data_IF_947046358155
#
_entry.id   IF_947046358155
#
_cell.length_a   1.000
_cell.length_b   1.000
_cell.length_c   1.000
_cell.angle_alpha   90.00
_cell.angle_beta   90.00
_cell.angle_gamma   90.00
#
_symmetry.space_group_name_H-M   'P 1'
#
loop_
_entity.id
_entity.type
_entity.pdbx_description
1 polymer ?
#
# COMPACT_ATOMS: atom_id res chain seq x y z
N UNK A 1 -5.52 -10.26 7.12
CA UNK A 1 -4.60 -9.89 8.52
C UNK A 1 -5.11 -8.14 9.31
N UNK A 2 -5.50 -7.86 10.70
CA UNK A 2 -4.89 -6.58 10.95
C UNK A 2 -3.39 -6.27 10.77
N UNK A 3 -2.99 -5.09 11.09
CA UNK A 3 -2.02 -4.83 11.07
C UNK A 3 -1.22 -5.31 12.45
N UNK A 4 -1.83 -5.37 13.57
CA UNK A 4 -1.46 -5.74 14.80
C UNK A 4 -1.55 -7.60 14.57
N UNK A 5 -2.01 -8.21 14.28
CA UNK A 5 -1.71 -9.84 13.68
C UNK A 5 -0.36 -9.99 12.54
N UNK A 6 -0.25 -8.66 11.99
CA UNK A 6 0.70 -8.97 11.40
C UNK A 6 2.09 -9.05 12.06
N UNK A 7 2.56 -7.78 12.84
CA UNK A 7 3.63 -7.50 13.74
C UNK A 7 3.54 -9.20 14.60
N UNK A 8 2.68 -9.78 15.40
CA UNK A 8 2.42 -10.49 16.39
C UNK A 8 3.22 -11.69 15.35
N UNK A 9 2.70 -12.44 14.36
CA UNK A 9 3.16 -12.92 13.42
C UNK A 9 4.34 -12.94 12.96
N UNK A 10 5.01 -11.82 12.77
CA UNK A 10 6.25 -11.27 12.50
C UNK A 10 7.25 -11.49 13.49
N UNK A 11 6.92 -11.12 14.91
CA UNK A 11 7.98 -11.02 15.97
C UNK A 11 8.04 -12.93 15.95
N UNK A 12 6.97 -13.69 16.02
CA UNK A 12 7.08 -15.06 16.32
C UNK A 12 7.53 -15.94 15.40
N UNK A 13 7.52 -15.04 13.50
CA UNK A 13 8.50 -15.81 13.31
C UNK A 13 9.68 -15.75 13.03
N UNK A 14 10.30 -14.36 13.47
CA UNK A 14 11.40 -14.12 13.90
C UNK A 14 12.36 -14.53 15.05
N UNK A 15 11.36 -15.30 16.11
CA UNK A 15 11.39 -16.50 17.11
C UNK A 15 11.61 -15.22 17.95
N UNK A 16 11.16 -13.67 18.25
CA UNK A 16 11.11 -13.11 19.20
C UNK A 16 10.20 -13.12 20.68
N UNK A 17 9.07 -12.99 19.49
CA UNK A 17 7.90 -13.51 20.81
C UNK A 17 7.69 -15.03 20.35
N UNK A 18 7.28 -15.58 21.87
CA UNK A 18 7.21 -16.70 22.37
C UNK A 18 5.31 -17.16 21.49
N UNK A 19 5.23 -18.41 20.99
CA UNK A 19 3.72 -18.83 21.09
C UNK A 19 2.81 -18.47 22.23
N UNK A 20 2.32 -17.46 21.97
CA UNK A 20 0.82 -16.98 22.72
C UNK A 20 1.24 -15.90 23.72
N UNK A 21 2.79 -15.57 23.27
CA UNK A 21 2.13 -14.21 23.91
C UNK A 21 2.38 -13.21 22.76
N UNK A 22 1.92 -12.00 23.36
CA UNK A 22 1.43 -11.08 22.61
C UNK A 22 2.77 -9.14 22.52
N UNK A 23 2.90 -8.33 21.70
CA UNK A 23 4.08 -7.32 21.54
C UNK A 23 3.36 -6.60 22.66
N UNK A 24 4.27 -6.13 23.53
CA UNK A 24 3.65 -4.45 24.59
C UNK A 24 3.66 -3.64 23.46
N UNK A 25 2.73 -2.65 24.08
CA UNK A 25 2.42 -1.40 23.56
C UNK A 25 3.77 -0.63 22.57
N UNK A 26 4.38 -0.52 23.06
CA UNK A 26 6.02 0.23 22.94
C UNK A 26 6.47 -0.78 21.47
N UNK A 27 6.73 -2.37 21.43
CA UNK A 27 6.61 -2.66 20.18
C UNK A 27 6.12 -2.65 19.43
N UNK A 28 4.69 -2.90 19.67
CA UNK A 28 3.78 -2.52 18.61
C UNK A 28 4.17 -1.08 17.47
N UNK A 29 3.93 -0.19 18.69
CA UNK A 29 4.49 0.96 18.26
C UNK A 29 5.50 1.06 17.02
N UNK A 30 6.86 0.43 17.76
CA UNK A 30 7.96 0.75 17.15
C UNK A 30 8.04 -0.16 15.72
N UNK A 31 7.20 -1.43 15.59
CA UNK A 31 7.39 -2.53 14.77
C UNK A 31 6.60 -1.61 13.57
N UNK A 32 5.27 -1.48 14.13
CA UNK A 32 4.28 -0.50 13.16
C UNK A 32 5.15 0.86 12.35
N UNK A 33 5.93 1.43 12.88
CA UNK A 33 7.02 2.42 12.52
C UNK A 33 7.46 1.58 10.93
N UNK A 34 8.15 0.57 11.47
CA UNK A 34 8.76 -0.32 10.65
C UNK A 34 8.37 -0.71 9.10
N UNK A 35 6.83 -1.08 9.18
CA UNK A 35 5.96 -1.37 8.48
C UNK A 35 5.54 -0.91 7.90
N UNK A 36 5.26 0.60 8.14
CA UNK A 36 4.98 1.63 7.12
C UNK A 36 6.02 2.14 6.70
N UNK A 37 7.46 2.09 7.05
CA UNK A 37 8.25 2.11 6.52
C UNK A 37 8.80 1.45 5.31
N UNK A 38 8.72 0.08 5.79
CA UNK A 38 8.81 -1.16 4.39
C UNK A 38 7.69 -0.74 3.36
N UNK A 39 6.39 -0.40 3.69
CA UNK A 39 5.77 -0.31 2.50
C UNK A 39 5.41 0.85 2.01
N UNK A 40 6.22 2.20 2.59
CA UNK A 40 6.53 3.03 1.70
C UNK A 40 7.64 3.70 0.89
N UNK A 41 8.70 2.63 1.23
CA UNK A 41 9.42 2.33 0.16
C UNK A 41 9.73 1.41 -0.68
N UNK A 42 8.81 0.82 -0.32
CA UNK A 42 8.48 -0.18 -1.68
C UNK A 42 8.50 0.17 -3.19
N UNK A 43 9.51 0.03 -4.08
CA UNK A 43 9.63 0.76 -5.22
C UNK A 43 8.99 0.56 -6.02
N UNK A 44 8.13 0.00 -6.37
CA UNK A 44 6.52 0.17 -6.91
C UNK A 44 5.83 1.09 -6.35
N UNK A 45 6.10 1.91 -5.14
CA UNK A 45 5.68 2.96 -5.24
C UNK A 45 6.09 3.95 -5.02
N UNK A 46 7.74 4.16 -4.75
CA UNK A 46 8.42 5.78 -4.75
C UNK A 46 9.03 5.54 -5.93
N UNK A 47 9.35 4.79 -6.78
CA UNK A 47 9.84 4.56 -7.93
C UNK A 47 8.89 4.27 -9.13
N UNK A 48 7.73 4.25 -8.93
CA UNK A 48 6.32 4.18 -9.69
C UNK A 48 6.32 5.42 -10.43
N UNK A 49 5.33 5.02 -11.58
CA UNK A 49 4.94 6.77 -12.60
C UNK A 49 3.41 6.81 -12.01
N UNK A 50 3.79 8.13 -11.59
CA UNK A 50 2.14 9.39 -11.17
C UNK A 50 2.06 9.71 -12.49
N UNK A 51 0.86 10.10 -12.55
CA UNK A 51 0.38 11.35 -13.24
C UNK A 51 0.03 12.49 -12.50
N UNK A 52 0.22 13.33 -12.44
CA UNK A 52 0.32 14.48 -11.74
C UNK A 52 -1.24 15.52 -12.32
N UNK A 53 -2.23 15.31 -11.42
CA UNK A 53 -3.46 16.07 -11.60
C UNK A 53 -3.76 17.23 -10.35
N UNK A 54 -3.81 18.31 -11.14
CA UNK A 54 -3.97 19.78 -9.92
C UNK A 54 -5.08 20.37 -10.53
N UNK A 55 -5.68 20.29 -9.23
CA UNK A 55 -7.19 20.48 -8.95
C UNK A 55 -7.16 22.37 -9.75
N UNK A 56 -8.49 22.62 -10.32
CA UNK A 56 -8.27 23.75 -11.23
C UNK A 56 -9.76 24.58 -10.65
N UNK A 57 -10.37 23.67 -9.54
CA UNK A 57 -11.54 24.47 -9.25
C UNK A 57 -12.11 23.18 -7.68
N UNK A 58 -13.14 23.94 -7.25
CA UNK A 58 -13.28 22.93 -5.76
C UNK A 58 -14.21 22.08 -6.41
N UNK A 59 -14.78 21.48 -7.75
CA UNK A 59 -15.68 20.48 -8.54
C UNK A 59 -14.89 19.26 -7.91
N UNK A 60 -15.47 18.02 -8.24
CA UNK A 60 -15.17 16.91 -7.46
C UNK A 60 -14.22 16.39 -8.64
N UNK A 61 -13.29 15.62 -8.11
CA UNK A 61 -11.78 15.01 -8.68
C UNK A 61 -12.30 13.55 -8.29
N UNK A 62 -13.12 12.93 -9.53
CA UNK A 62 -12.61 10.98 -9.65
C UNK A 62 -11.36 10.58 -9.90
N UNK A 63 -10.88 10.65 -9.35
CA UNK A 63 -9.29 9.91 -8.76
C UNK A 63 -9.45 8.52 -10.16
N UNK A 64 -7.91 8.70 -10.44
CA UNK A 64 -8.18 7.36 -11.58
C UNK A 64 -6.37 6.38 -10.55
N UNK A 65 -6.37 4.99 -10.84
CA UNK A 65 -4.91 4.37 -10.41
C UNK A 65 -3.93 5.04 -10.80
N UNK A 66 -3.23 5.32 -10.53
CA UNK A 66 -1.26 6.23 -10.64
C UNK A 66 -1.50 7.39 -10.53
N UNK A 67 -2.33 8.12 -10.06
CA UNK A 67 -2.92 9.99 -10.41
C UNK A 67 -2.02 10.38 -8.65
N UNK A 68 -1.37 11.30 -8.91
CA UNK A 68 -0.91 11.88 -7.54
C UNK A 68 -1.52 13.49 -7.93
N UNK A 69 -2.26 13.86 -6.99
CA UNK A 69 -3.65 15.16 -6.92
C UNK A 69 -3.02 15.81 -5.80
N UNK A 70 -2.98 17.09 -6.57
CA UNK A 70 -2.50 18.49 -5.54
C UNK A 70 -3.77 19.38 -5.80
N UNK A 71 -4.21 19.63 -4.60
CA UNK A 71 -5.28 20.24 -4.85
C UNK A 71 -4.94 22.12 -4.59
N UNK A 72 -4.21 22.28 -3.94
CA UNK A 72 -3.62 23.77 -3.91
C UNK A 72 -4.41 24.71 -2.90
N UNK A 73 -5.07 26.06 -3.43
CA UNK A 73 -6.23 26.39 -2.69
C UNK A 73 -7.41 26.04 -2.56
N UNK A 74 -7.58 24.41 -3.63
CA UNK A 74 -9.01 25.05 -3.84
C UNK A 74 -9.35 23.64 -3.01
N UNK A 75 -10.57 23.35 -2.41
CA UNK A 75 -11.05 22.25 -2.15
C UNK A 75 -12.02 21.40 -3.04
N UNK A 76 -11.39 20.35 -3.27
CA UNK A 76 -12.40 19.26 -4.07
C UNK A 76 -12.97 18.37 -3.25
N UNK A 77 -14.29 17.72 -4.06
CA UNK A 77 -13.98 16.32 -2.99
C UNK A 77 -13.33 14.93 -3.82
N UNK A 78 -12.29 14.05 -3.01
CA UNK A 78 -11.71 13.54 -4.03
C UNK A 78 -12.36 11.64 -4.09
N UNK A 79 -13.29 11.83 -5.25
CA UNK A 79 -13.57 10.57 -5.00
C UNK A 79 -13.14 8.96 -5.77
N UNK A 80 -12.31 8.10 -4.89
CA UNK A 80 -11.53 7.09 -5.30
C UNK A 80 -12.68 6.15 -5.95
N UNK A 81 -12.72 5.61 -6.98
CA UNK A 81 -13.15 4.77 -7.44
C UNK A 81 -13.12 2.85 -7.14
N UNK A 82 -14.11 2.38 -6.50
CA UNK A 82 -14.18 0.82 -7.02
C UNK A 82 -14.30 0.44 -8.09
N UNK A 83 -14.79 0.73 -9.04
CA UNK A 83 -14.65 0.50 -10.33
C UNK A 83 -14.32 1.67 -11.44
N UNK A 84 -13.42 1.01 -12.79
CA UNK A 84 -12.76 1.88 -13.22
C UNK A 84 -13.44 1.58 -14.72
N UNK A 85 -13.49 2.80 -15.29
CA UNK A 85 -14.51 2.66 -16.81
C UNK A 85 -13.23 3.27 -17.78
N UNK A 86 -13.30 2.06 -18.68
CA UNK A 86 -12.25 2.59 -19.67
C UNK A 86 -13.24 2.08 -21.08
N UNK A 87 -13.11 3.86 -21.45
CA UNK A 87 -13.80 3.86 -22.95
C UNK A 87 -15.74 3.74 -22.58
N UNK A 88 -15.97 1.86 -23.12
CA UNK A 88 -17.22 1.91 -22.57
C UNK A 88 -16.88 0.22 -21.70
N UNK A 89 -16.15 0.33 -21.24
CA UNK A 89 -15.53 -1.45 -20.47
C UNK A 89 -16.00 -1.00 -19.06
N UNK A 90 -16.79 -1.21 -18.15
CA UNK A 90 -16.48 -1.22 -16.75
C UNK A 90 -16.30 -2.24 -16.33
N UNK A 91 -14.89 -2.37 -15.27
CA UNK A 91 -13.85 -3.20 -14.73
C UNK A 91 -13.99 -2.68 -12.83
N UNK A 92 -13.77 -3.94 -12.37
CA UNK A 92 -13.57 -3.64 -10.86
C UNK A 92 -12.19 -2.82 -10.90
N UNK A 93 -12.16 -2.01 -10.17
CA UNK A 93 -10.33 -1.55 -9.52
C UNK A 93 -9.39 -2.83 -9.53
N UNK A 94 -8.33 -2.36 -10.56
CA UNK A 94 -7.16 -3.37 -9.89
C UNK A 94 -6.79 -3.72 -8.85
N UNK A 95 -6.89 -4.57 -7.92
CA UNK A 95 -5.78 -4.52 -6.39
C UNK A 95 -4.60 -4.24 -6.53
N UNK A 96 -4.12 -3.75 -5.78
CA UNK A 96 -2.58 -2.67 -5.62
C UNK A 96 -2.79 -1.41 -6.75
N UNK A 97 -4.07 -1.24 -7.03
CA UNK A 97 -4.25 0.46 -7.40
C UNK A 97 -4.11 1.37 -6.50
N UNK A 98 -2.79 2.43 -7.00
CA UNK A 98 -2.82 3.38 -6.23
C UNK A 98 -3.42 4.76 -6.60
N UNK A 99 -3.06 5.46 -5.30
CA UNK A 99 -3.87 7.19 -5.34
C UNK A 99 -2.86 7.70 -4.55
N UNK A 100 -2.19 9.15 -4.83
CA UNK A 100 -1.36 9.85 -3.85
C UNK A 100 -1.84 11.35 -3.71
N UNK A 101 -2.96 11.74 -2.39
CA UNK A 101 -3.04 13.50 -2.58
C UNK A 101 -2.38 14.14 -1.45
N UNK A 102 -1.62 14.75 -2.42
CA UNK A 102 -0.43 15.58 -1.55
C UNK A 102 -0.66 16.67 -0.79
N UNK A 103 -1.87 17.26 -0.56
CA UNK A 103 -2.42 18.37 0.02
C UNK A 103 -4.53 18.32 0.12
N UNK A 104 -4.72 19.23 1.15
CA UNK A 104 -5.77 18.75 1.50
C UNK A 104 -6.67 18.18 2.86
N UNK A 105 -8.06 18.18 2.65
CA UNK A 105 -8.33 17.16 3.99
C UNK A 105 -8.18 15.86 3.55
N UNK A 106 -7.94 15.57 2.27
CA UNK A 106 -8.03 13.97 1.82
C UNK A 106 -6.78 13.05 1.63
N UNK A 107 -5.56 14.35 2.10
CA UNK A 107 -3.77 13.86 2.00
C UNK A 107 -4.11 12.42 2.53
N UNK A 108 -3.01 11.86 1.63
CA UNK A 108 -2.83 10.66 1.71
C UNK A 108 -2.02 9.70 0.66
N UNK A 109 -1.39 8.61 0.61
CA UNK A 109 -1.37 7.52 0.36
C UNK A 109 -2.58 6.24 0.41
N UNK A 110 -2.96 6.01 -0.88
CA UNK A 110 -4.22 4.84 -0.72
C UNK A 110 -4.01 4.10 -1.75
N UNK A 111 -4.01 2.65 -1.32
CA UNK A 111 -3.93 1.51 -1.98
C UNK A 111 -5.36 1.13 -1.94
N UNK A 112 -5.98 0.00 -2.93
CA UNK A 112 -7.19 -0.61 -3.47
C UNK A 112 -6.84 -2.11 -3.50
N UNK A 113 -7.03 -2.75 -2.42
CA UNK A 113 -7.33 -4.39 -2.82
C UNK A 113 -8.46 -4.84 -3.21
N UNK A 114 -9.53 -4.73 -2.18
CA UNK A 114 -11.59 -4.99 -2.26
C UNK A 114 -12.00 -3.80 -1.41
N UNK A 115 -11.46 -2.82 -0.69
CA UNK A 115 -11.29 -1.43 -1.06
C UNK A 115 -10.40 -0.33 -0.53
N UNK A 116 -10.03 0.94 -0.53
CA UNK A 116 -9.32 1.65 -0.80
C UNK A 116 -8.88 2.22 0.91
N UNK A 117 -8.11 1.52 1.36
CA UNK A 117 -6.86 1.64 2.38
C UNK A 117 -6.28 3.12 2.46
N UNK A 118 -5.62 3.72 3.21
CA UNK A 118 -4.63 4.66 3.73
C UNK A 118 -3.34 3.17 4.00
N UNK A 119 -2.13 4.19 3.04
CA UNK A 119 -0.83 3.27 3.71
C UNK A 119 0.30 4.43 4.36
N UNK A 120 0.11 5.59 4.48
CA UNK A 120 1.34 6.17 5.31
C UNK A 120 0.56 6.33 6.39
N UNK A 121 -0.21 6.29 6.75
CA UNK A 121 -1.08 6.70 8.16
C UNK A 121 -1.99 5.25 8.85
N UNK A 122 -1.09 4.23 9.28
CA UNK A 122 -1.87 2.52 9.40
C UNK A 122 -1.46 2.87 11.00
N UNK A 123 -2.88 2.17 11.64
CA UNK A 123 -2.99 2.00 12.98
C UNK A 123 -2.94 0.46 12.78
N UNK A 124 -2.85 -0.02 14.14
CA UNK A 124 -2.61 -1.08 14.64
C UNK A 124 -4.27 -2.28 14.29
N UNK A 125 -5.65 -1.42 14.20
CA UNK A 125 -6.70 -2.35 14.02
C UNK A 125 -6.50 -2.32 12.14
N UNK A 126 -6.08 -1.49 11.56
CA UNK A 126 -6.15 -1.41 10.23
C UNK A 126 -5.95 -2.81 9.55
N UNK A 127 -6.52 -3.02 8.39
CA UNK A 127 -6.23 -4.24 7.09
C UNK A 127 -4.81 -3.78 6.60
N UNK A 128 -4.27 -4.99 6.71
CA UNK A 128 -3.16 -4.91 4.81
C UNK A 128 -3.35 -4.20 4.12
N UNK A 129 -2.80 -3.34 3.57
CA UNK A 129 -3.33 -2.13 2.62
C UNK A 129 -3.17 -3.09 1.19
N UNK A 130 -1.81 -4.03 1.46
CA UNK A 130 -1.48 -5.18 0.09
C UNK A 130 -2.81 -5.75 -0.40
N UNK A 131 -3.27 -6.28 0.83
CA UNK A 131 -4.29 -7.64 0.30
C UNK A 131 -4.28 -8.41 1.23
N UNK A 132 -5.33 -9.38 1.38
CA UNK A 132 -5.08 -10.53 1.92
C UNK A 132 -4.09 -11.62 1.23
N UNK A 133 -3.91 -11.68 0.14
CA UNK A 133 -3.36 -12.67 -0.31
C UNK A 133 -1.42 -12.30 -0.83
N UNK A 134 -1.21 -11.66 0.02
CA UNK A 134 0.07 -10.31 0.50
C UNK A 134 0.14 -11.13 2.36
N UNK A 135 -0.64 -11.28 2.69
CA UNK A 135 -0.20 -11.72 4.19
C UNK A 135 0.84 -11.88 4.72
N UNK A 136 1.13 -13.26 4.54
CA UNK A 136 2.27 -13.95 4.66
C UNK A 136 4.02 -13.60 4.08
N UNK A 137 3.39 -13.08 3.23
CA UNK A 137 5.13 -12.45 2.30
C UNK A 137 5.03 -10.88 3.22
N UNK A 138 4.01 -10.23 3.38
CA UNK A 138 4.41 -9.11 4.37
C UNK A 138 4.79 -9.17 5.82
N UNK A 139 4.60 -10.60 5.95
CA UNK A 139 4.77 -11.11 7.74
C UNK A 139 6.15 -11.36 7.26
N UNK A 140 6.76 -12.24 6.35
CA UNK A 140 7.98 -12.65 6.25
C UNK A 140 9.24 -11.06 5.82
N UNK A 141 8.60 -10.06 5.29
CA UNK A 141 9.50 -9.17 4.55
C UNK A 141 9.57 -8.57 6.54
N UNK A 142 8.39 -7.89 7.09
CA UNK A 142 8.50 -7.52 8.30
C UNK A 142 9.18 -8.49 8.97
N UNK A 143 9.55 -9.57 9.59
CA UNK A 143 10.50 -10.43 10.03
C UNK A 143 11.60 -10.18 9.97
N UNK A 144 11.93 -9.83 8.73
CA UNK A 144 13.55 -10.29 8.11
C UNK A 144 14.10 -9.18 8.79
N UNK A 145 13.22 -7.88 8.11
CA UNK A 145 13.48 -6.17 8.48
C UNK A 145 13.55 -6.26 10.40
N UNK A 146 12.88 -6.50 11.36
CA UNK A 146 13.14 -6.46 12.83
C UNK A 146 13.52 -7.42 13.34
N UNK A 147 14.50 -8.62 12.52
CA UNK A 147 15.04 -9.59 13.41
C UNK A 147 16.72 -8.53 14.06
N UNK A 148 17.29 -8.27 13.21
CA UNK A 148 18.88 -7.25 13.99
C UNK A 148 18.61 -6.60 14.98
N UNK A 149 17.20 -5.75 14.63
CA UNK A 149 17.00 -4.98 15.77
C UNK A 149 16.72 -5.54 17.31
N UNK A 150 15.89 -6.67 17.30
CA UNK A 150 15.13 -7.52 18.26
C UNK A 150 15.69 -8.59 19.02
N UNK A 151 17.02 -8.55 17.79
CA UNK A 151 17.87 -10.02 18.58
C UNK A 151 17.36 -11.44 17.95
N UNK A 152 16.56 -11.12 16.82
CA UNK A 152 15.36 -12.37 16.67
C UNK A 152 16.40 -13.04 15.69
N UNK A 153 16.34 -14.01 15.68
CA UNK A 153 16.72 -15.39 14.22
C UNK A 153 15.71 -15.32 12.86
N UNK A 154 16.03 -15.51 11.79
CA UNK A 154 15.66 -16.03 10.72
C UNK A 154 15.95 -17.29 9.98
N UNK A 155 15.29 -17.81 9.57
CA UNK A 155 15.41 -19.28 9.17
C UNK A 155 15.80 -18.63 7.44
N UNK A 156 15.82 -19.63 6.79
CA UNK A 156 16.61 -19.17 5.11
C UNK A 156 15.21 -19.22 4.61
N UNK A 157 14.02 -20.08 4.51
CA UNK A 157 12.83 -20.40 4.07
C UNK A 157 11.95 -19.09 4.53
N UNK A 158 12.69 -18.09 5.25
CA UNK A 158 11.83 -17.02 5.67
C UNK A 158 12.07 -15.94 4.88
N UNK A 159 13.70 -15.62 4.93
CA UNK A 159 14.19 -14.94 3.62
C UNK A 159 13.75 -15.09 2.13
N UNK A 160 13.49 -16.50 2.25
CA UNK A 160 13.40 -16.62 0.58
C UNK A 160 11.77 -16.15 0.07
N UNK A 161 10.98 -16.32 1.51
CA UNK A 161 9.37 -15.80 1.21
C UNK A 161 9.47 -14.25 0.63
N UNK A 162 10.41 -13.72 2.25
CA UNK A 162 10.05 -12.16 1.77
C UNK A 162 10.63 -11.92 0.57
N UNK A 163 11.68 -12.22 -0.62
CA UNK A 163 12.34 -11.65 -1.32
C UNK A 163 11.07 -11.72 -2.58
N UNK A 164 10.23 -12.93 -2.23
CA UNK A 164 9.23 -13.89 -3.28
C UNK A 164 8.10 -12.72 -3.63
N UNK A 165 8.12 -12.36 -1.93
CA UNK A 165 6.64 -11.38 -2.03
C UNK A 165 7.29 -10.06 -2.46
N UNK A 166 8.48 -9.62 -2.40
CA UNK A 166 8.97 -8.28 -2.48
C UNK A 166 8.38 -8.32 -4.21
N UNK A 167 9.21 -9.28 -4.90
CA UNK A 167 9.05 -9.78 -6.18
C UNK A 167 7.88 -9.38 -6.85
N UNK A 168 6.61 -10.32 -6.17
CA UNK A 168 5.30 -10.33 -6.15
C UNK A 168 4.56 -8.91 -6.33
N UNK A 169 4.93 -8.21 -5.20
CA UNK A 169 4.18 -7.24 -5.00
C UNK A 169 4.47 -5.95 -5.88
N UNK A 170 5.85 -6.05 -6.40
CA UNK A 170 6.67 -5.32 -7.14
C UNK A 170 6.30 -5.28 -8.68
N UNK A 171 5.92 -6.39 -9.50
CA UNK A 171 5.49 -7.07 -10.46
C UNK A 171 4.11 -6.52 -10.33
N UNK A 172 3.21 -6.55 -9.18
CA UNK A 172 1.54 -5.86 -9.74
C UNK A 172 1.73 -4.39 -9.78
N UNK A 173 2.63 -3.94 -8.72
CA UNK A 173 2.15 -2.39 -8.70
C UNK A 173 3.03 -1.83 -9.99
N UNK A 174 4.24 -2.63 -10.50
CA UNK A 174 4.71 -2.29 -12.06
C UNK A 174 3.50 -2.78 -13.19
N UNK A 175 2.34 -2.23 -13.02
CA UNK A 175 1.56 -2.27 -14.35
C UNK A 175 2.18 -1.65 -15.13
N UNK A 176 2.55 -1.94 -16.57
CA UNK A 176 3.02 -0.73 -17.46
C UNK A 176 1.84 -0.90 -18.34
N UNK A 177 0.82 0.25 -17.58
CA UNK A 177 0.16 1.14 -18.57
C UNK A 177 1.05 1.90 -19.16
N UNK A 178 0.71 1.51 -20.87
CA UNK A 178 1.31 2.43 -22.05
C UNK A 178 0.21 3.92 -21.95
N UNK A 179 0.17 4.67 -21.02
CA UNK A 179 -0.62 5.79 -20.68
C UNK A 179 -0.39 6.69 -22.05
N UNK A 180 0.32 6.17 -23.22
CA UNK A 180 0.62 6.79 -24.29
C UNK A 180 0.34 6.28 -25.65
N UNK A 181 -0.46 4.97 -25.47
CA UNK A 181 -1.04 4.14 -26.61
C UNK A 181 -2.55 3.99 -26.22
N UNK A 182 -3.40 4.69 -25.36
CA UNK A 182 -4.51 4.52 -25.27
C UNK A 182 -5.48 5.85 -24.77
N UNK A 183 -5.23 6.96 -26.01
CA UNK A 183 -6.12 7.91 -25.76
C UNK A 183 -7.29 7.64 -25.62
N UNK A 184 -7.07 8.99 -24.47
CA UNK A 184 -8.51 9.26 -23.75
C UNK A 184 -9.85 9.57 -24.72
N UNK A 185 -10.81 8.78 -25.10
CA UNK A 185 -11.78 8.90 -25.62
C UNK A 185 -12.47 9.69 -25.87
N UNK A 186 -11.78 11.07 -25.80
CA UNK A 186 -12.42 12.39 -25.49
C UNK A 186 -12.54 12.70 -27.16
N UNK A 187 -12.74 12.39 -27.71
CA UNK A 187 -12.90 12.92 -29.15
C UNK A 187 -14.12 11.54 -30.04
N UNK A 188 -15.15 11.72 -29.56
CA UNK A 188 -16.80 11.38 -29.92
C UNK A 188 -17.49 11.63 -29.63
#
# INVERSE_FOLDING_TARGET
>A
MTIREIIAAAMRRGKILASGETPSADEERDILARLQSLILEHPGLTGARWRDVYAASSATITARDGDRITVGVFTPTIVKPTIETWCVTRRNMPALSRIHVLDGPDVGLFLYSTEWRRADALTLDDLNPFGADTDNGLVAQLAVTIADDFGGEIGAKTVLEAQRSERTIRGRLYRDRDCRRELPCDYI
#
